data_IF_357978350898
#
_entry.id   IF_357978350898
#
_cell.length_a   1.000
_cell.length_b   1.000
_cell.length_c   1.000
_cell.angle_alpha   90.00
_cell.angle_beta   90.00
_cell.angle_gamma   90.00
#
_symmetry.space_group_name_H-M   'P 1'
#
loop_
_entity.id
_entity.type
_entity.pdbx_description
1 polymer ?
#
# COMPACT_ATOMS: atom_id res chain seq x y z
N UNK A 1 -6.88 22.75 75.69
CA UNK A 1 -6.11 21.69 75.60
C UNK A 1 -6.64 21.33 74.16
N UNK A 2 -6.19 21.55 73.21
CA UNK A 2 -6.21 21.47 71.48
C UNK A 2 -5.39 20.06 71.02
N UNK A 3 -6.20 19.64 70.52
CA UNK A 3 -5.30 18.50 69.56
C UNK A 3 -4.39 18.96 68.50
N UNK A 4 -3.33 18.39 68.19
CA UNK A 4 -2.63 19.20 67.21
C UNK A 4 -3.30 17.89 65.76
N UNK A 5 -3.32 19.14 64.91
CA UNK A 5 -3.42 18.41 63.49
C UNK A 5 -2.01 17.73 62.99
N UNK A 6 -2.01 16.90 62.62
CA UNK A 6 -0.73 15.79 62.05
C UNK A 6 -1.23 16.29 60.73
N UNK A 7 0.01 16.76 59.49
CA UNK A 7 -0.04 17.04 58.53
C UNK A 7 0.14 15.65 57.29
N UNK A 8 -0.26 14.70 56.74
CA UNK A 8 -0.06 13.66 56.04
C UNK A 8 0.85 14.58 54.93
N UNK A 9 2.52 13.88 54.86
CA UNK A 9 2.39 14.63 53.28
C UNK A 9 2.16 13.26 52.63
N UNK A 10 1.30 13.79 51.45
CA UNK A 10 1.28 12.99 50.27
C UNK A 10 2.75 13.14 49.54
N UNK A 11 3.60 11.88 49.42
CA UNK A 11 4.54 11.74 48.23
C UNK A 11 4.14 11.11 47.32
N UNK A 12 3.79 12.15 46.28
CA UNK A 12 3.41 12.09 44.98
C UNK A 12 4.83 11.80 43.94
N UNK A 13 4.95 9.59 44.14
CA UNK A 13 5.66 9.52 43.43
C UNK A 13 4.90 8.52 41.91
N UNK A 14 5.05 9.72 40.88
CA UNK A 14 4.24 9.82 39.73
C UNK A 14 5.60 9.44 38.98
N UNK A 15 6.16 7.84 38.93
CA UNK A 15 7.17 7.45 38.54
C UNK A 15 6.64 7.18 36.70
N UNK A 16 6.52 8.02 36.10
CA UNK A 16 6.49 7.93 34.83
C UNK A 16 7.67 7.34 34.21
N UNK A 17 6.63 5.82 33.94
CA UNK A 17 7.76 4.84 33.33
C UNK A 17 8.05 5.60 31.65
N UNK A 18 9.32 6.10 31.94
CA UNK A 18 9.32 6.65 30.28
C UNK A 18 9.69 5.31 29.32
N UNK A 19 8.42 5.08 28.60
CA UNK A 19 8.56 4.10 27.91
C UNK A 19 9.49 4.44 26.37
N UNK A 20 10.30 3.90 25.96
CA UNK A 20 11.35 4.05 24.86
C UNK A 20 10.84 3.61 24.12
N UNK A 21 10.20 4.90 23.05
CA UNK A 21 9.62 4.59 21.52
C UNK A 21 10.51 4.38 20.71
N UNK A 22 10.09 3.71 19.75
CA UNK A 22 10.83 3.24 18.76
C UNK A 22 11.68 4.64 17.81
N UNK A 23 12.99 4.86 17.64
CA UNK A 23 13.18 6.01 17.05
C UNK A 23 13.18 5.87 15.36
N UNK A 24 12.47 4.91 15.11
CA UNK A 24 11.21 5.31 13.21
C UNK A 24 10.14 5.38 13.74
N UNK A 25 9.42 5.42 14.96
CA UNK A 25 8.26 6.15 15.39
C UNK A 25 8.48 7.99 15.10
N UNK A 26 8.11 8.70 14.29
CA UNK A 26 7.71 10.01 13.99
C UNK A 26 6.86 10.71 14.60
N UNK A 27 7.11 12.06 15.40
CA UNK A 27 6.28 12.65 15.37
C UNK A 27 5.28 13.44 14.71
N UNK A 28 6.13 13.51 13.44
CA UNK A 28 5.44 14.83 12.59
C UNK A 28 6.03 14.27 11.16
N UNK A 29 5.61 14.58 9.65
CA UNK A 29 6.05 13.94 8.46
C UNK A 29 7.29 14.81 8.30
N UNK A 30 7.91 16.02 8.84
CA UNK A 30 9.24 16.65 8.82
C UNK A 30 10.31 15.87 9.61
N UNK A 31 10.17 15.67 10.73
CA UNK A 31 10.40 14.15 11.55
C UNK A 31 10.98 13.32 10.94
N UNK A 32 10.01 12.52 10.26
CA UNK A 32 10.25 11.49 9.66
C UNK A 32 11.38 11.53 8.08
N UNK A 33 10.82 12.75 7.66
CA UNK A 33 12.01 13.42 6.52
C UNK A 33 13.66 13.59 6.78
N UNK A 34 13.58 13.86 7.83
CA UNK A 34 14.75 14.69 8.25
C UNK A 34 15.65 13.47 8.92
N UNK A 35 15.19 12.35 8.97
CA UNK A 35 15.34 10.71 9.72
C UNK A 35 16.51 10.53 9.07
N UNK A 36 17.54 9.51 9.79
CA UNK A 36 18.62 9.09 9.03
C UNK A 36 17.96 8.17 7.37
N UNK A 37 18.51 8.00 6.39
CA UNK A 37 18.54 7.03 5.14
C UNK A 37 18.08 5.70 5.60
N UNK A 38 17.10 5.27 4.70
CA UNK A 38 16.28 3.98 5.00
C UNK A 38 18.00 3.36 4.26
N UNK A 39 17.92 2.07 4.54
CA UNK A 39 19.22 1.12 4.39
C UNK A 39 18.53 0.02 3.82
N UNK A 40 17.89 -0.64 4.15
CA UNK A 40 17.30 -2.43 3.44
C UNK A 40 16.36 -1.87 3.36
N UNK A 41 15.74 -2.69 1.62
CA UNK A 41 14.48 -2.78 1.31
C UNK A 41 13.95 -3.96 1.44
N UNK A 42 12.29 -4.44 1.98
CA UNK A 42 11.98 -5.27 2.37
C UNK A 42 11.07 -5.91 0.64
N UNK A 43 10.83 -6.56 -0.14
CA UNK A 43 10.46 -6.74 -1.44
C UNK A 43 9.64 -8.38 -0.98
N UNK A 44 8.48 -8.05 -1.45
CA UNK A 44 7.62 -9.48 -1.83
C UNK A 44 7.81 -9.71 -2.98
N UNK A 45 7.98 -11.26 -3.06
CA UNK A 45 8.65 -12.03 -4.24
C UNK A 45 7.65 -12.99 -4.49
N UNK A 46 7.38 -13.28 -5.27
CA UNK A 46 6.40 -14.38 -6.08
C UNK A 46 7.01 -15.66 -6.55
N UNK A 47 6.04 -16.72 -6.34
CA UNK A 47 6.18 -18.16 -7.21
C UNK A 47 7.82 -18.48 -7.49
N UNK A 48 8.42 -18.62 -6.25
CA UNK A 48 7.90 -18.92 -4.80
C UNK A 48 7.96 -17.83 -4.10
N UNK A 49 6.77 -17.76 -3.45
CA UNK A 49 6.63 -16.78 -2.24
C UNK A 49 7.89 -16.75 -1.36
N UNK A 50 8.46 -15.34 -1.13
CA UNK A 50 9.70 -14.84 -0.59
C UNK A 50 9.47 -13.66 0.12
N UNK A 51 10.00 -13.60 1.20
CA UNK A 51 10.69 -12.14 1.30
C UNK A 51 11.58 -11.89 0.81
N UNK A 52 12.46 -10.73 0.59
CA UNK A 52 13.59 -10.62 -0.16
C UNK A 52 14.05 -9.74 0.29
N UNK A 53 15.39 -9.17 0.91
CA UNK A 53 16.27 -8.14 1.83
C UNK A 53 17.33 -7.14 0.41
N UNK A 54 16.57 -6.28 0.05
CA UNK A 54 17.68 -5.49 -0.86
C UNK A 54 18.18 -4.16 -0.21
N UNK A 55 19.77 -4.22 -0.21
CA UNK A 55 20.45 -3.10 0.35
C UNK A 55 20.39 -2.17 -0.49
N UNK A 56 19.92 -0.86 0.10
CA UNK A 56 19.27 0.29 -0.56
C UNK A 56 20.23 1.72 -0.23
N UNK A 57 21.75 1.11 0.97
CA UNK A 57 22.62 2.49 1.05
C UNK A 57 23.74 2.35 0.13
N UNK A 58 23.73 3.65 -0.53
CA UNK A 58 24.68 3.77 -1.79
C UNK A 58 26.05 3.82 -1.08
N UNK A 59 26.34 3.95 0.49
CA UNK A 59 27.76 3.44 0.81
C UNK A 59 28.12 2.34 1.60
N UNK A 60 27.31 1.36 1.14
CA UNK A 60 27.13 -0.16 1.11
C UNK A 60 27.97 -0.76 -0.06
N UNK A 61 28.66 -2.07 0.40
CA UNK A 61 29.52 -2.68 -0.95
C UNK A 61 28.84 -3.23 -1.14
N UNK A 62 27.21 -3.82 -0.39
CA UNK A 62 26.33 -4.31 -1.45
C UNK A 62 25.11 -3.82 -1.98
N UNK A 63 25.59 -2.77 -1.77
CA UNK A 63 24.41 -1.77 -3.02
C UNK A 63 23.71 -2.07 -3.67
N UNK A 64 22.53 -2.25 -4.11
CA UNK A 64 21.74 -2.71 -5.22
C UNK A 64 21.88 -4.30 -5.57
N UNK A 65 22.12 -5.00 -4.49
CA UNK A 65 22.13 -6.41 -4.06
C UNK A 65 20.62 -6.92 -3.30
N UNK A 66 20.55 -8.09 -3.46
CA UNK A 66 19.48 -9.03 -2.37
C UNK A 66 20.86 -9.76 -1.19
N UNK A 67 20.56 -9.43 -0.39
CA UNK A 67 21.35 -9.38 0.89
C UNK A 67 20.82 -10.30 1.78
N UNK A 68 19.27 -10.74 1.62
CA UNK A 68 18.65 -11.40 2.47
C UNK A 68 17.21 -12.26 1.74
N UNK A 69 16.73 -13.26 1.89
CA UNK A 69 15.60 -13.49 1.60
C UNK A 69 14.76 -14.76 3.04
N UNK A 70 13.43 -14.45 3.26
CA UNK A 70 12.75 -15.70 4.13
C UNK A 70 12.19 -16.39 2.92
N UNK A 71 11.37 -17.14 2.71
CA UNK A 71 11.08 -18.14 1.73
C UNK A 71 9.39 -19.00 2.78
N UNK A 72 8.78 -18.05 2.34
CA UNK A 72 7.05 -19.28 2.78
C UNK A 72 7.43 -20.71 2.82
N UNK A 73 6.92 -21.17 3.66
CA UNK A 73 6.89 -22.50 3.56
C UNK A 73 5.71 -23.01 2.51
N UNK A 74 6.53 -24.10 1.62
CA UNK A 74 6.03 -24.79 0.64
C UNK A 74 4.19 -25.08 0.83
N UNK A 75 3.67 -24.56 -0.18
CA UNK A 75 2.11 -24.50 -0.02
C UNK A 75 1.79 -25.49 -1.02
N UNK A 76 0.54 -26.35 -1.43
CA UNK A 76 0.24 -26.62 -2.25
C UNK A 76 -0.56 -26.06 -2.90
N UNK A 77 -0.68 -24.34 -2.75
CA UNK A 77 -0.97 -23.63 -3.80
C UNK A 77 -0.07 -22.22 -3.48
N UNK A 78 -0.15 -21.22 -4.18
CA UNK A 78 0.91 -19.84 -3.97
C UNK A 78 -0.09 -19.41 -2.93
N UNK A 79 0.88 -18.72 -2.08
CA UNK A 79 -0.29 -17.25 -0.77
C UNK A 79 -0.16 -16.45 -1.72
N UNK A 80 0.98 -15.81 -3.13
CA UNK A 80 0.60 -15.03 -3.51
C UNK A 80 0.80 -13.63 -2.63
N UNK A 81 1.84 -13.52 -2.41
CA UNK A 81 2.40 -12.04 -1.73
C UNK A 81 2.15 -10.54 -1.67
N UNK A 82 0.96 -10.04 -1.60
CA UNK A 82 0.49 -8.72 -3.04
C UNK A 82 1.41 -7.77 -1.64
N UNK A 83 0.43 -7.14 -0.82
CA UNK A 83 0.46 -6.05 0.27
C UNK A 83 1.14 -6.56 1.89
N UNK A 84 1.81 -5.81 2.42
CA UNK A 84 1.98 -6.14 3.32
C UNK A 84 2.74 -4.90 4.47
N UNK A 85 2.75 -5.13 5.55
CA UNK A 85 2.94 -3.73 6.52
C UNK A 85 3.98 -4.04 7.60
N UNK A 86 4.20 -2.99 8.11
CA UNK A 86 4.87 -3.15 9.97
C UNK A 86 3.56 -2.91 10.74
N UNK A 87 3.96 -4.00 11.91
CA UNK A 87 3.33 -4.04 12.98
C UNK A 87 2.91 -2.62 13.63
N UNK A 88 3.81 -1.74 13.58
CA UNK A 88 3.28 -0.45 13.70
C UNK A 88 3.70 1.05 13.56
N UNK A 89 3.12 1.97 13.49
CA UNK A 89 3.48 2.83 12.30
C UNK A 89 3.37 4.32 13.35
N UNK A 90 3.93 5.41 13.12
CA UNK A 90 3.48 6.86 14.40
C UNK A 90 2.48 7.30 14.75
N UNK A 91 1.31 6.29 14.09
CA UNK A 91 -0.26 6.91 15.17
C UNK A 91 -0.38 6.55 16.35
N UNK A 92 0.95 5.20 16.97
CA UNK A 92 0.53 5.02 17.77
C UNK A 92 0.82 5.65 19.36
N UNK A 93 2.12 6.75 18.48
CA UNK A 93 2.52 8.44 19.53
C UNK A 93 0.87 9.47 19.63
N UNK A 94 0.03 9.15 19.21
CA UNK A 94 -1.05 10.24 18.81
C UNK A 94 -2.28 9.63 19.81
N UNK A 95 -2.37 8.66 20.51
CA UNK A 95 -3.25 8.03 21.21
C UNK A 95 -3.09 8.06 22.98
N UNK A 96 -4.78 8.58 23.42
CA UNK A 96 -4.63 8.13 25.29
C UNK A 96 -4.15 6.47 25.46
N UNK A 97 -4.16 5.73 24.55
CA UNK A 97 -3.73 4.00 24.27
C UNK A 97 -2.55 4.00 24.98
N UNK A 98 -2.73 3.84 26.44
CA UNK A 98 -1.82 3.17 27.24
C UNK A 98 -1.43 1.42 26.17
N UNK A 99 -0.30 1.45 25.37
CA UNK A 99 0.23 0.27 25.02
C UNK A 99 1.08 0.01 26.37
N UNK A 100 0.78 -0.73 26.86
CA UNK A 100 1.53 -1.72 28.08
C UNK A 100 2.81 -2.65 27.43
N UNK A 101 3.03 -2.37 26.51
CA UNK A 101 4.00 -3.08 25.66
C UNK A 101 4.72 -1.86 24.93
N UNK A 102 6.43 -2.43 24.39
CA UNK A 102 7.22 -1.56 23.88
C UNK A 102 7.05 -1.56 22.77
N UNK A 103 6.64 -0.11 22.20
CA UNK A 103 6.43 0.64 20.99
C UNK A 103 7.44 0.05 20.08
N UNK A 104 7.89 -1.49 19.31
CA UNK A 104 8.65 -1.67 18.38
C UNK A 104 8.32 -1.49 17.06
N UNK A 105 8.89 -0.48 16.01
CA UNK A 105 8.74 -1.43 14.67
C UNK A 105 9.49 -2.50 14.28
N UNK A 106 8.94 -3.16 14.37
CA UNK A 106 10.29 -4.89 14.52
C UNK A 106 9.39 -5.90 13.65
N UNK A 107 7.96 -5.76 13.33
CA UNK A 107 7.31 -7.07 12.66
C UNK A 107 6.96 -6.99 11.38
N UNK A 108 7.05 -7.83 10.38
CA UNK A 108 6.31 -7.36 8.93
C UNK A 108 5.37 -8.94 9.20
N UNK A 109 4.05 -7.70 8.79
CA UNK A 109 2.78 -8.86 8.63
C UNK A 109 2.23 -9.12 7.54
N UNK A 110 2.71 -10.12 7.02
CA UNK A 110 2.82 -10.85 5.68
C UNK A 110 1.50 -11.60 5.32
N UNK A 111 0.63 -10.82 4.58
CA UNK A 111 -0.69 -11.64 4.10
C UNK A 111 -0.54 -12.82 2.80
N UNK A 112 -1.06 -13.43 2.54
CA UNK A 112 -1.03 -14.59 1.23
C UNK A 112 -2.27 -13.89 0.55
N UNK A 113 -2.80 -13.55 -0.31
CA UNK A 113 -3.62 -12.97 -0.58
C UNK A 113 -4.50 -14.10 -1.75
N UNK A 114 -4.01 -14.80 -1.67
CA UNK A 114 -4.64 -16.28 -2.30
C UNK A 114 -5.22 -17.17 -1.61
N UNK A 115 -4.30 -17.78 -0.70
CA UNK A 115 -4.19 -18.50 0.71
C UNK A 115 -5.02 -17.64 1.74
N UNK A 116 -5.28 -16.85 1.84
CA UNK A 116 -5.85 -16.18 3.22
C UNK A 116 -5.03 -16.22 4.52
N UNK A 117 -3.85 -17.14 4.06
CA UNK A 117 -2.38 -16.72 5.56
C UNK A 117 -1.92 -15.96 5.76
N UNK A 118 -1.46 -15.51 6.94
CA UNK A 118 -0.73 -14.55 7.20
C UNK A 118 0.59 -15.09 7.81
N UNK A 119 1.72 -14.46 7.78
CA UNK A 119 2.83 -14.64 8.47
C UNK A 119 3.69 -13.26 9.10
N UNK A 120 3.93 -14.25 10.23
CA UNK A 120 4.55 -12.23 11.11
C UNK A 120 6.18 -13.16 10.66
N UNK A 121 6.70 -12.25 10.57
CA UNK A 121 8.25 -12.17 10.28
C UNK A 121 9.15 -11.24 11.40
N UNK A 122 9.85 -11.33 12.14
CA UNK A 122 10.72 -10.65 13.19
C UNK A 122 12.03 -10.14 12.04
N UNK A 123 12.53 -8.95 11.87
CA UNK A 123 13.35 -8.41 11.51
C UNK A 123 14.49 -7.71 12.38
N UNK A 124 13.65 -7.33 14.14
CA UNK A 124 14.35 -6.79 15.18
C UNK A 124 16.17 -7.46 15.28
N UNK A 125 16.08 -8.69 15.18
CA UNK A 125 17.27 -9.10 15.84
C UNK A 125 18.58 -9.30 14.40
N UNK A 126 17.81 -9.62 13.39
CA UNK A 126 18.96 -9.29 12.18
C UNK A 126 17.94 -8.79 11.07
N UNK A 127 18.00 -7.96 10.31
CA UNK A 127 17.66 -7.36 9.53
C UNK A 127 17.12 -7.51 8.58
N UNK A 128 18.47 -7.99 7.69
CA UNK A 128 18.72 -8.82 6.59
C UNK A 128 18.29 -10.41 6.57
N UNK A 129 18.14 -10.66 7.94
CA UNK A 129 17.46 -12.24 7.57
C UNK A 129 16.32 -12.62 8.50
N UNK A 130 15.28 -11.95 7.61
CA UNK A 130 13.64 -12.25 8.58
C UNK A 130 13.15 -13.34 9.07
N UNK A 131 12.81 -13.71 10.44
CA UNK A 131 12.45 -14.82 10.85
C UNK A 131 10.79 -14.93 11.01
N UNK A 132 10.30 -15.89 10.81
CA UNK A 132 8.95 -16.81 10.84
C UNK A 132 9.02 -16.08 12.24
N UNK A 133 8.07 -16.11 12.87
CA UNK A 133 7.74 -15.80 14.35
C UNK A 133 5.94 -16.83 14.52
N UNK A 134 5.09 -16.53 13.74
CA UNK A 134 3.90 -16.53 13.57
C UNK A 134 3.54 -16.91 12.09
N UNK A 135 2.75 -18.19 12.28
CA UNK A 135 1.78 -18.74 11.03
C UNK A 135 0.41 -18.23 11.50
N UNK A 136 -0.63 -17.19 10.96
CA UNK A 136 -2.14 -17.56 11.36
C UNK A 136 -2.68 -18.13 9.96
N UNK A 137 -3.63 -19.52 10.50
CA UNK A 137 -4.29 -20.09 8.82
C UNK A 137 -5.39 -19.88 8.55
N UNK A 138 -5.75 -20.13 7.54
CA UNK A 138 -7.10 -19.27 6.85
C UNK A 138 -8.14 -19.44 7.73
N UNK A 139 -8.30 -20.82 8.05
CA UNK A 139 -9.43 -20.74 9.19
C UNK A 139 -9.57 -20.01 10.43
N UNK A 140 -8.38 -20.02 10.89
CA UNK A 140 -7.94 -18.53 11.87
C UNK A 140 -8.85 -17.34 11.31
N UNK A 141 -8.14 -16.66 9.73
CA UNK A 141 -8.53 -15.35 9.83
C UNK A 141 -10.30 -15.14 9.24
N UNK A 142 -10.84 -16.53 8.81
CA UNK A 142 -12.14 -16.55 8.32
C UNK A 142 -12.71 -16.99 9.10
N UNK A 143 -12.43 -17.44 10.64
CA UNK A 143 -13.69 -17.73 11.63
C UNK A 143 -13.57 -16.51 12.63
N UNK A 144 -12.32 -16.03 12.60
CA UNK A 144 -11.94 -14.58 13.34
C UNK A 144 -12.38 -13.34 12.64
N UNK A 145 -11.68 -12.85 11.73
CA UNK A 145 -12.05 -12.05 10.86
C UNK A 145 -13.09 -11.79 9.99
N UNK A 146 -14.04 -12.89 9.90
CA UNK A 146 -14.88 -12.99 9.12
C UNK A 146 -14.47 -12.74 7.58
N UNK A 147 -13.44 -12.55 7.16
CA UNK A 147 -13.13 -12.47 5.39
C UNK A 147 -12.02 -13.22 5.48
N UNK A 148 -11.98 -13.20 3.91
CA UNK A 148 -10.84 -14.02 3.43
C UNK A 148 -10.28 -13.23 2.22
N UNK A 149 -8.78 -13.51 1.55
CA UNK A 149 -8.10 -12.77 1.15
C UNK A 149 -7.52 -11.55 1.46
N UNK A 150 -6.81 -11.65 2.79
CA UNK A 150 -5.86 -10.12 3.37
C UNK A 150 -5.43 -9.63 2.13
N UNK A 151 -5.57 -8.31 1.79
CA UNK A 151 -4.81 -7.61 1.42
C UNK A 151 -3.62 -5.98 2.21
N UNK A 152 -4.13 -4.89 2.30
CA UNK A 152 -3.46 -3.95 2.97
C UNK A 152 -3.43 -4.40 4.49
N UNK A 153 -1.91 -4.32 4.56
CA UNK A 153 -2.02 -3.70 6.68
C UNK A 153 -1.51 -2.03 6.73
N UNK A 154 -2.55 -2.12 7.83
CA UNK A 154 -2.14 -0.25 8.09
C UNK A 154 -2.20 -0.47 9.52
N UNK A 155 -0.83 -0.21 10.84
CA UNK A 155 -1.23 0.07 11.61
C UNK A 155 -2.31 1.23 11.91
N UNK A 156 -2.71 1.41 12.85
CA UNK A 156 -3.86 2.58 13.40
C UNK A 156 -4.10 2.38 14.93
N UNK A 157 -4.88 3.20 15.25
CA UNK A 157 -5.69 4.01 16.60
C UNK A 157 -5.96 2.43 17.17
N UNK A 158 -4.87 1.60 18.44
CA UNK A 158 -5.77 0.16 19.06
C UNK A 158 -5.37 -1.01 18.39
N UNK A 159 -4.06 -0.77 17.00
CA UNK A 159 -3.99 -2.32 16.60
C UNK A 159 -3.55 -2.17 14.88
N UNK A 160 -3.51 -3.32 14.50
CA UNK A 160 -3.24 -3.74 13.31
C UNK A 160 -4.76 -3.89 12.71
N UNK A 161 -4.96 -3.12 11.56
CA UNK A 161 -6.05 -2.64 10.42
C UNK A 161 -5.64 -3.47 8.85
N UNK A 162 -6.30 -4.37 8.98
CA UNK A 162 -6.18 -5.48 7.38
C UNK A 162 -7.26 -5.66 6.91
N UNK A 163 -7.43 -4.63 5.62
CA UNK A 163 -8.33 -5.16 4.59
C UNK A 163 -8.70 -6.85 3.77
N UNK A 164 -9.36 -6.79 3.56
CA UNK A 164 -9.83 -8.51 2.37
C UNK A 164 -11.25 -8.29 1.41
N UNK A 165 -10.64 -9.00 0.71
CA UNK A 165 -11.50 -8.58 -0.64
C UNK A 165 -12.75 -9.39 -0.67
N UNK A 166 -12.43 -10.49 0.35
CA UNK A 166 -13.66 -12.04 -0.04
C UNK A 166 -14.24 -12.36 1.37
N UNK A 167 -15.10 -12.62 1.27
CA UNK A 167 -16.08 -13.08 2.49
C UNK A 167 -15.45 -13.88 2.97
N UNK A 168 -15.53 -14.25 4.70
CA UNK A 168 -15.35 -15.53 5.52
C UNK A 168 -16.47 -16.31 5.37
N UNK A 169 -17.24 -16.63 4.52
CA UNK A 169 -17.97 -17.82 4.19
C UNK A 169 -17.25 -19.33 4.09
N UNK A 170 -17.67 -20.50 4.54
CA UNK A 170 -16.92 -21.46 4.52
C UNK A 170 -16.43 -21.99 2.75
N UNK A 171 -17.42 -21.40 1.98
CA UNK A 171 -16.67 -21.43 0.98
C UNK A 171 -14.81 -21.27 0.54
N UNK A 172 -15.17 -19.52 1.19
CA UNK A 172 -13.80 -18.59 1.10
C UNK A 172 -14.06 -17.47 -0.06
N UNK A 173 -15.10 -17.84 -0.57
CA UNK A 173 -15.45 -17.01 -1.88
C UNK A 173 -15.99 -15.89 -2.01
N UNK A 174 -16.78 -15.14 -3.27
CA UNK A 174 -17.43 -14.11 -3.61
C UNK A 174 -18.28 -13.64 -2.44
N UNK A 175 -18.27 -12.10 -1.68
CA UNK A 175 -19.25 -12.16 -0.44
C UNK A 175 -18.31 -10.63 -0.43
N UNK A 176 -19.37 -10.27 0.58
CA UNK A 176 -18.61 -8.53 0.94
C UNK A 176 -17.08 -9.02 1.43
N UNK A 177 -16.45 -7.51 0.85
CA UNK A 177 -14.86 -7.89 1.33
C UNK A 177 -15.18 -6.26 2.43
N UNK A 178 -13.87 -6.65 3.29
CA UNK A 178 -14.11 -5.46 4.60
C UNK A 178 -12.87 -5.16 5.36
N UNK A 179 -12.68 -4.63 6.48
CA UNK A 179 -11.83 -4.68 7.26
C UNK A 179 -11.65 -5.51 8.18
N UNK A 180 -10.88 -6.70 9.34
CA UNK A 180 -10.90 -6.42 10.11
C UNK A 180 -9.55 -6.12 10.85
N UNK A 181 -9.33 -6.62 12.08
CA UNK A 181 -8.40 -6.32 13.13
C UNK A 181 -7.63 -6.98 14.34
N UNK A 182 -6.02 -6.60 14.28
CA UNK A 182 -5.28 -7.66 15.26
C UNK A 182 -4.43 -7.08 16.08
N UNK A 183 -4.16 -7.56 17.13
CA UNK A 183 -3.13 -7.15 17.83
C UNK A 183 -2.19 -6.97 17.56
N UNK A 184 -1.62 -5.84 17.79
CA UNK A 184 0.45 -5.65 17.21
C UNK A 184 1.52 -5.98 17.77
N UNK A 185 1.52 -6.72 19.08
CA UNK A 185 2.07 -7.31 19.82
C UNK A 185 2.02 -9.16 20.09
N UNK A 186 0.52 -9.61 20.42
CA UNK A 186 0.71 -10.85 20.15
C UNK A 186 0.00 -11.19 19.17
N UNK A 187 -0.29 -10.63 18.15
CA UNK A 187 -1.16 -10.71 16.46
C UNK A 187 -2.07 -11.37 16.68
N UNK A 188 -3.07 -11.78 17.63
CA UNK A 188 -4.34 -12.16 17.39
C UNK A 188 -5.26 -11.70 16.74
N UNK A 189 -5.92 -12.24 15.87
CA UNK A 189 -7.38 -11.39 15.51
C UNK A 189 -8.29 -10.95 16.18
N UNK A 190 -8.85 -9.68 16.59
CA UNK A 190 -9.19 -9.58 17.40
C UNK A 190 -10.88 -9.18 16.95
N UNK A 191 -11.39 -8.97 15.33
CA UNK A 191 -12.64 -9.45 15.38
C UNK A 191 -12.73 -8.57 13.71
N UNK A 192 -13.83 -8.74 13.42
CA UNK A 192 -14.42 -7.71 11.91
C UNK A 192 -14.52 -6.15 12.49
N UNK A 193 -13.87 -5.24 12.10
CA UNK A 193 -13.84 -3.98 12.19
C UNK A 193 -15.09 -3.29 11.88
N UNK A 194 -16.13 -3.55 10.81
CA UNK A 194 -16.96 -2.67 10.56
C UNK A 194 -18.43 -3.48 11.39
N UNK A 195 -18.57 -2.30 12.59
CA UNK A 195 -20.27 -2.71 12.70
C UNK A 195 -21.54 -2.34 11.91
N UNK A 196 -21.18 -1.67 11.17
CA UNK A 196 -22.16 -1.59 9.78
C UNK A 196 -21.24 -0.78 8.46
N UNK A 197 -21.22 -1.68 7.48
CA UNK A 197 -20.90 -1.22 6.03
C UNK A 197 -21.22 -0.26 5.68
N UNK A 198 -23.07 -0.19 5.45
CA UNK A 198 -23.67 0.39 4.43
C UNK A 198 -23.81 0.23 3.41
N UNK A 199 -23.22 0.45 2.60
CA UNK A 199 -23.53 0.30 0.76
C UNK A 199 -22.38 -0.77 0.16
N UNK A 200 -21.38 -0.68 1.41
CA UNK A 200 -19.69 -0.68 0.50
C UNK A 200 -20.03 -2.77 0.62
N UNK A 201 -19.16 -3.23 -0.96
CA UNK A 201 -19.49 -4.64 -0.87
C UNK A 201 -18.69 -4.94 -0.94
N UNK A 202 -17.55 -4.29 -2.31
CA UNK A 202 -16.49 -4.66 -2.14
C UNK A 202 -14.89 -4.17 -1.72
N UNK A 203 -13.92 -4.68 -1.95
CA UNK A 203 -12.71 -3.81 -0.93
C UNK A 203 -11.57 -4.00 -1.67
N UNK A 204 -10.65 -2.93 -1.14
CA UNK A 204 -9.44 -3.15 -1.75
C UNK A 204 -8.44 -2.72 -0.88
N UNK A 205 -7.81 -1.13 -0.78
CA UNK A 205 -7.77 -0.67 0.00
C UNK A 205 -7.91 0.38 1.26
N UNK A 206 -7.05 0.84 2.15
CA UNK A 206 -7.71 1.67 2.95
C UNK A 206 -6.79 2.55 3.89
N UNK A 207 -7.29 3.52 4.43
CA UNK A 207 -6.44 4.25 4.86
C UNK A 207 -7.23 5.36 6.16
N UNK A 208 -6.44 6.54 6.62
CA UNK A 208 -7.54 6.86 7.83
C UNK A 208 -7.13 8.58 8.09
N UNK A 209 -7.82 9.22 8.26
CA UNK A 209 -7.48 10.97 8.32
C UNK A 209 -8.00 10.46 9.97
N UNK A 210 -6.77 10.96 10.22
CA UNK A 210 -6.77 10.54 11.80
C UNK A 210 -7.50 12.01 12.57
N UNK A 211 -7.06 13.75 12.32
CA UNK A 211 -7.78 14.35 13.00
C UNK A 211 -9.21 14.19 12.71
N UNK A 212 -9.83 14.09 11.22
CA UNK A 212 -11.45 13.79 11.33
C UNK A 212 -12.27 12.55 11.74
N UNK A 213 -11.44 11.85 12.59
CA UNK A 213 -11.71 10.35 12.94
C UNK A 213 -12.40 9.28 12.02
N UNK A 214 -11.57 9.47 10.55
CA UNK A 214 -12.01 8.91 9.54
C UNK A 214 -11.29 7.86 9.28
N UNK A 215 -11.91 6.32 8.35
CA UNK A 215 -11.05 5.60 7.95
C UNK A 215 -11.58 5.70 6.16
N UNK A 216 -11.00 5.49 5.33
CA UNK A 216 -11.30 5.68 4.13
C UNK A 216 -11.02 4.50 3.44
N UNK A 217 -11.79 3.60 2.76
CA UNK A 217 -11.83 2.38 2.13
C UNK A 217 -12.09 2.40 0.45
N UNK A 218 -11.43 1.76 -0.04
CA UNK A 218 -11.55 2.22 -1.56
C UNK A 218 -12.30 0.61 -2.44
N UNK A 219 -12.68 0.42 -3.03
CA UNK A 219 -13.37 -0.99 -3.96
C UNK A 219 -12.43 -1.59 -5.15
N UNK A 220 -12.26 -2.74 -5.01
CA UNK A 220 -11.75 -3.54 -6.59
C UNK A 220 -12.59 -4.45 -7.12
N UNK A 221 -12.57 -6.01 -6.11
CA UNK A 221 -13.41 -6.95 -6.57
C UNK A 221 -13.46 -8.18 -5.70
N UNK A 222 -14.61 -8.96 -6.05
CA UNK A 222 -14.37 -10.29 -5.39
C UNK A 222 -13.44 -11.29 -5.81
N UNK A 223 -12.94 -12.54 -5.05
CA UNK A 223 -12.17 -13.38 -5.52
C UNK A 223 -12.16 -14.14 -7.08
N UNK A 224 -13.70 -14.10 -7.50
CA UNK A 224 -13.82 -14.79 -8.92
C UNK A 224 -13.28 -13.50 -9.39
N UNK A 225 -13.34 -12.37 -9.84
CA UNK A 225 -13.01 -11.72 -10.51
C UNK A 225 -11.93 -11.13 -10.39
N UNK A 226 -10.80 -11.70 -9.96
CA UNK A 226 -9.42 -11.32 -10.42
C UNK A 226 -8.63 -12.43 -10.20
N UNK A 227 -9.15 -13.77 -9.16
CA UNK A 227 -7.85 -14.92 -9.06
C UNK A 227 -7.23 -15.02 -10.03
N UNK A 228 -8.38 -15.60 -10.96
CA UNK A 228 -7.93 -15.95 -12.16
C UNK A 228 -7.73 -15.01 -13.94
N UNK A 229 -7.09 -14.03 -13.23
CA UNK A 229 -7.13 -13.21 -14.31
C UNK A 229 -8.41 -11.59 -14.12
N UNK A 230 -8.33 -10.80 -15.38
CA UNK A 230 -9.19 -9.93 -15.32
C UNK A 230 -10.27 -10.79 -15.82
N UNK A 231 -11.25 -10.30 -16.03
CA UNK A 231 -12.87 -11.26 -16.78
C UNK A 231 -13.28 -9.86 -17.44
N UNK A 232 -12.86 -10.21 -18.79
CA UNK A 232 -13.65 -8.69 -19.69
C UNK A 232 -14.70 -8.77 -19.99
N UNK A 233 -15.43 -9.59 -19.48
CA UNK A 233 -17.43 -9.41 -19.38
C UNK A 233 -17.53 -8.74 -18.23
N UNK A 234 -16.89 -8.67 -17.04
CA UNK A 234 -16.95 -8.09 -16.11
C UNK A 234 -16.79 -6.69 -15.66
N UNK A 235 -15.32 -6.48 -16.88
CA UNK A 235 -15.17 -4.77 -17.05
C UNK A 235 -16.09 -4.12 -17.87
N UNK A 236 -16.50 -4.74 -18.99
CA UNK A 236 -17.42 -3.95 -19.75
C UNK A 236 -18.57 -4.32 -19.45
N UNK A 237 -18.80 -5.09 -18.70
CA UNK A 237 -20.44 -4.99 -17.46
C UNK A 237 -20.28 -4.03 -16.61
N UNK A 238 -19.39 -3.25 -16.08
CA UNK A 238 -19.50 -2.54 -15.33
C UNK A 238 -19.21 -3.30 -13.80
N UNK A 239 -18.43 -4.01 -13.49
CA UNK A 239 -18.77 -4.86 -12.50
C UNK A 239 -17.79 -4.73 -11.18
N UNK A 240 -16.75 -4.35 -11.64
CA UNK A 240 -15.70 -4.04 -10.71
C UNK A 240 -15.37 -2.85 -9.62
N UNK A 241 -15.47 -2.40 -8.72
CA UNK A 241 -15.53 -1.44 -7.86
C UNK A 241 -14.97 -0.13 -8.54
N UNK A 242 -16.17 1.08 -8.23
CA UNK A 242 -15.87 2.05 -8.19
C UNK A 242 -16.27 3.47 -7.46
N UNK A 243 -16.46 3.28 -6.21
CA UNK A 243 -16.46 3.52 -4.46
C UNK A 243 -15.51 4.17 -4.09
N UNK A 244 -15.74 5.16 -3.16
CA UNK A 244 -14.68 5.29 -2.29
C UNK A 244 -15.90 5.52 -0.75
N UNK A 245 -15.67 4.90 0.08
CA UNK A 245 -16.46 4.67 1.35
C UNK A 245 -15.49 5.23 2.39
N UNK A 246 -16.12 6.35 3.29
CA UNK A 246 -15.82 6.76 4.49
C UNK A 246 -16.42 6.34 5.88
N UNK A 247 -15.90 5.72 6.67
CA UNK A 247 -16.10 5.25 7.89
C UNK A 247 -15.99 5.98 9.25
N UNK A 248 -17.02 6.65 10.35
CA UNK A 248 -16.37 6.91 11.37
C UNK A 248 -15.60 5.76 12.43
N UNK A 249 -14.52 5.76 12.66
CA UNK A 249 -13.83 5.40 13.45
C UNK A 249 -14.50 4.64 14.74
N UNK A 250 -15.08 5.90 15.58
CA UNK A 250 -16.13 5.48 16.63
C UNK A 250 -17.21 4.25 16.48
N UNK A 251 -17.75 5.01 15.49
CA UNK A 251 -18.92 4.02 15.23
C UNK A 251 -19.14 2.86 14.44
N UNK A 252 -17.74 3.14 14.16
CA UNK A 252 -17.46 1.71 12.84
C UNK A 252 -18.04 1.80 12.20
N UNK A 253 -19.06 2.92 11.70
CA UNK A 253 -20.12 2.94 10.72
C UNK A 253 -19.41 3.76 9.25
N UNK A 254 -20.26 3.44 8.36
CA UNK A 254 -20.29 4.01 7.46
C UNK A 254 -21.42 5.25 6.96
N UNK A 255 -20.27 6.36 7.02
CA UNK A 255 -20.89 8.05 7.21
C UNK A 255 -21.29 8.22 5.45
N UNK A 256 -20.59 8.28 4.66
CA UNK A 256 -20.58 8.21 3.39
C UNK A 256 -19.84 7.29 2.17
N UNK A 257 -20.75 7.32 1.11
CA UNK A 257 -19.96 6.54 0.03
C UNK A 257 -19.76 7.78 -1.09
N UNK A 258 -18.54 8.03 -1.58
CA UNK A 258 -18.25 8.73 -2.61
C UNK A 258 -18.78 8.31 -4.44
N UNK A 259 -19.49 7.71 -5.05
CA UNK A 259 -19.72 7.07 -6.30
C UNK A 259 -18.91 7.70 -7.36
N UNK A 260 -17.79 7.62 -8.18
CA UNK A 260 -17.25 7.95 -9.46
C UNK A 260 -17.98 7.85 -10.58
N UNK A 261 -18.70 6.94 -10.54
CA UNK A 261 -19.92 6.28 -11.79
C UNK A 261 -19.18 5.33 -11.97
N UNK A 262 -19.87 4.87 -12.73
CA UNK A 262 -20.08 2.91 -13.22
C UNK A 262 -18.83 2.89 -14.18
N UNK A 263 -18.68 3.88 -15.31
CA UNK A 263 -17.58 4.11 -16.22
C UNK A 263 -16.10 3.51 -15.61
N UNK A 264 -15.76 4.27 -14.27
CA UNK A 264 -14.51 4.19 -13.52
C UNK A 264 -14.09 2.87 -12.66
N UNK A 265 -13.96 2.17 -13.82
CA UNK A 265 -13.48 0.71 -12.73
C UNK A 265 -12.21 0.56 -11.84
N UNK A 266 -12.40 -0.04 -10.73
CA UNK A 266 -11.34 -0.28 -10.35
C UNK A 266 -10.62 0.79 -9.04
N UNK A 267 -11.32 0.91 -8.30
CA UNK A 267 -10.68 2.49 -7.30
C UNK A 267 -9.54 1.56 -6.21
N UNK A 268 -8.38 1.97 -6.80
CA UNK A 268 -7.10 0.97 -5.49
C UNK A 268 -6.35 1.94 -4.75
N UNK A 269 -5.23 2.43 -4.77
CA UNK A 269 -4.17 3.03 -3.65
C UNK A 269 -5.23 4.15 -3.04
N UNK A 270 -5.24 4.56 -2.14
CA UNK A 270 -5.75 5.63 -0.94
C UNK A 270 -4.03 6.06 -0.65
N UNK A 271 -4.42 7.45 -0.41
CA UNK A 271 -3.27 8.42 0.11
C UNK A 271 -3.65 9.38 0.28
N UNK A 272 -3.76 9.90 1.73
CA UNK A 272 -4.19 10.86 2.66
C UNK A 272 -3.29 11.65 2.22
N UNK A 273 -3.43 13.50 2.35
CA UNK A 273 -2.36 13.89 2.96
C UNK A 273 -1.36 13.33 4.09
N UNK A 274 -0.37 13.42 4.56
CA UNK A 274 0.39 13.49 5.49
C UNK A 274 0.49 14.66 6.89
N UNK A 275 -0.30 15.87 6.43
CA UNK A 275 -0.08 16.85 7.45
C UNK A 275 -1.81 16.58 8.00
N UNK A 276 -1.76 16.11 8.82
CA UNK A 276 -3.34 15.65 9.50
C UNK A 276 -3.86 17.13 9.85
N UNK A 277 -3.89 18.37 9.47
CA UNK A 277 -4.51 19.12 9.53
C UNK A 277 -5.06 19.39 7.96
N UNK A 278 -5.08 18.80 6.63
CA UNK A 278 -5.39 19.20 5.99
C UNK A 278 -6.30 18.15 5.48
N UNK A 279 -7.40 18.14 5.25
CA UNK A 279 -8.73 16.96 4.69
C UNK A 279 -8.55 16.82 3.49
N UNK A 280 -7.59 16.15 2.44
CA UNK A 280 -7.65 15.71 1.45
C UNK A 280 -6.95 14.32 1.67
N UNK A 281 -7.05 14.11 0.05
CA UNK A 281 -6.30 12.98 -0.69
C UNK A 281 -6.18 12.46 -1.92
N UNK A 282 -5.59 11.36 -2.19
CA UNK A 282 -5.34 11.01 -3.62
C UNK A 282 -6.03 9.56 -3.72
N UNK A 283 -6.63 9.14 -4.87
CA UNK A 283 -7.39 7.58 -4.79
C UNK A 283 -7.08 7.37 -6.88
N UNK A 284 -6.18 6.37 -6.74
CA UNK A 284 -6.07 6.00 -8.27
C UNK A 284 -7.27 5.22 -8.65
N UNK A 285 -7.58 5.15 -9.79
CA UNK A 285 -8.88 5.03 -10.53
C UNK A 285 -8.44 4.04 -11.95
N UNK A 286 -8.04 2.66 -12.24
CA UNK A 286 -7.45 1.86 -13.10
C UNK A 286 -7.82 2.03 -14.39
N UNK A 287 -9.10 2.41 -14.81
CA UNK A 287 -9.55 2.19 -16.16
C UNK A 287 -10.83 3.26 -16.33
N UNK A 288 -11.16 3.86 -17.04
CA UNK A 288 -12.61 4.12 -17.70
C UNK A 288 -12.72 3.45 -18.88
N UNK A 289 -14.03 2.87 -18.66
CA UNK A 289 -14.41 1.82 -20.07
C UNK A 289 -14.54 2.04 -21.02
N UNK A 290 -15.02 3.85 -20.70
CA UNK A 290 -15.62 4.53 -22.30
C UNK A 290 -14.13 4.84 -23.24
N UNK A 291 -12.83 4.67 -22.73
CA UNK A 291 -11.95 5.48 -23.25
C UNK A 291 -10.63 4.35 -23.53
N UNK A 292 -10.68 4.00 -22.00
CA UNK A 292 -9.66 3.27 -21.52
C UNK A 292 -8.49 4.15 -20.86
N UNK A 293 -8.81 5.62 -20.74
CA UNK A 293 -8.22 6.00 -19.90
C UNK A 293 -7.73 5.75 -18.28
N UNK A 294 -6.58 6.34 -17.74
CA UNK A 294 -6.68 6.08 -16.39
C UNK A 294 -6.59 7.08 -15.52
N UNK A 295 -7.30 7.22 -14.61
CA UNK A 295 -7.69 8.81 -13.67
C UNK A 295 -6.94 8.73 -11.93
N UNK A 296 -6.71 9.76 -11.60
CA UNK A 296 -6.46 10.34 -10.07
C UNK A 296 -7.84 11.24 -9.51
N UNK A 297 -8.03 11.04 -8.53
CA UNK A 297 -9.13 11.99 -8.22
C UNK A 297 -8.25 12.56 -6.68
N UNK A 298 -8.93 13.52 -6.29
CA UNK A 298 -8.64 14.22 -5.35
C UNK A 298 -9.85 14.22 -4.38
N UNK A 299 -10.05 13.59 -3.31
CA UNK A 299 -10.83 13.64 -2.10
C UNK A 299 -10.94 14.25 -1.23
N UNK A 300 -11.77 14.84 -0.89
CA UNK A 300 -11.95 16.02 0.26
C UNK A 300 -13.37 16.41 1.05
N UNK A 301 -12.73 16.95 2.29
CA UNK A 301 -14.27 17.67 2.90
C UNK A 301 -14.46 18.76 2.13
N UNK A 302 -16.06 19.17 2.32
CA UNK A 302 -16.73 20.24 1.87
C UNK A 302 -18.07 20.89 3.03
N UNK A 303 -17.77 21.30 3.45
CA UNK A 303 -18.40 21.53 4.92
C UNK A 303 -18.37 20.23 5.74
N UNK A 304 -19.92 19.66 5.39
CA UNK A 304 -20.16 18.12 6.31
C UNK A 304 -20.21 16.99 5.00
N UNK A 305 -19.55 17.22 3.58
CA UNK A 305 -19.62 16.34 2.71
C UNK A 305 -18.59 16.12 2.66
N UNK A 306 -18.39 14.30 2.24
CA UNK A 306 -17.39 13.95 1.77
C UNK A 306 -17.64 14.15 -0.17
N UNK A 307 -16.75 14.15 -0.97
CA UNK A 307 -16.53 14.79 -1.98
C UNK A 307 -15.39 13.89 -2.95
N UNK A 308 -15.16 13.96 -3.84
CA UNK A 308 -14.40 13.70 -5.12
C UNK A 308 -14.10 14.24 -6.66
N UNK A 309 -12.87 14.86 -6.58
CA UNK A 309 -13.50 15.29 -8.30
C UNK A 309 -11.97 14.82 -9.07
N UNK A 310 -12.22 14.01 -10.26
CA UNK A 310 -11.11 14.25 -11.13
C UNK A 310 -9.93 15.20 -11.20
N UNK A 311 -8.77 15.04 -11.19
CA UNK A 311 -8.09 16.01 -10.82
C UNK A 311 -6.62 16.09 -12.17
N UNK A 312 -6.36 14.28 -12.04
CA UNK A 312 -5.76 13.79 -13.58
C UNK A 312 -6.70 12.59 -14.31
N UNK A 313 -6.36 12.99 -15.73
CA UNK A 313 -6.40 12.15 -16.50
C UNK A 313 -5.26 11.73 -17.39
N UNK A 314 -4.66 10.23 -18.19
CA UNK A 314 -3.72 10.17 -18.38
C UNK A 314 -4.21 8.93 -19.50
N UNK A 315 -4.22 9.15 -20.63
CA UNK A 315 -4.77 8.56 -21.61
C UNK A 315 -4.42 7.40 -22.06
N UNK A 316 -5.32 6.25 -22.92
CA UNK A 316 -4.57 5.37 -23.49
C UNK A 316 -3.73 5.64 -24.88
N UNK A 317 -2.64 4.75 -24.70
CA UNK A 317 -2.10 4.80 -26.18
C UNK A 317 -2.32 4.02 -26.92
N UNK A 318 -2.38 4.11 -27.81
CA UNK A 318 -2.69 3.54 -29.57
C UNK A 318 -1.76 2.79 -29.74
N UNK A 319 -2.14 1.52 -30.39
CA UNK A 319 -1.11 0.66 -30.87
C UNK A 319 -1.51 -0.33 -31.89
N UNK A 320 -0.66 -0.61 -32.75
CA UNK A 320 -1.22 -1.93 -33.67
C UNK A 320 -1.23 -3.03 -32.63
N UNK A 321 -2.62 -3.95 -33.56
CA UNK A 321 -3.00 -5.12 -33.22
C UNK A 321 -2.15 -5.80 -33.11
N UNK A 322 -0.85 -5.75 -34.06
CA UNK A 322 -0.01 -6.77 -33.83
C UNK A 322 0.60 -7.10 -32.49
N UNK A 323 0.90 -6.10 -32.19
CA UNK A 323 1.44 -5.73 -30.53
C UNK A 323 0.95 -5.94 -29.26
N UNK A 324 -0.41 -5.92 -30.04
CA UNK A 324 -0.91 -6.27 -28.45
C UNK A 324 -1.09 -6.96 -27.63
N UNK A 325 -1.08 -7.60 -26.57
CA UNK A 325 -1.56 -8.88 -26.22
C UNK A 325 -3.19 -9.44 -26.30
N UNK A 326 -3.48 -10.79 -26.73
CA UNK A 326 -5.13 -11.00 -27.03
C UNK A 326 -5.94 -9.95 -26.40
N UNK A 327 -6.09 -9.72 -24.90
CA UNK A 327 -6.79 -9.36 -25.08
C UNK A 327 -7.51 -7.41 -24.85
N UNK A 328 -6.12 -7.26 -25.62
CA UNK A 328 -6.20 -6.09 -25.80
C UNK A 328 -6.55 -5.35 -27.40
N UNK A 329 -6.49 -6.57 -28.22
CA UNK A 329 -6.52 -6.29 -29.74
C UNK A 329 -7.24 -5.48 -30.21
N UNK A 330 -8.87 -5.86 -29.30
CA UNK A 330 -10.24 -5.28 -29.75
C UNK A 330 -10.35 -4.11 -29.64
N UNK A 331 -9.35 -3.15 -28.90
CA UNK A 331 -9.32 -2.06 -28.26
C UNK A 331 -8.27 -1.07 -29.14
N UNK A 332 -7.21 -1.91 -29.87
CA UNK A 332 -6.27 -0.63 -30.40
C UNK A 332 -5.31 -0.05 -29.26
N UNK A 333 -5.70 -0.02 -28.79
CA UNK A 333 -4.40 0.90 -27.57
C UNK A 333 -4.42 -0.08 -26.33
N UNK A 334 -3.27 0.29 -25.66
CA UNK A 334 -2.86 0.03 -24.55
C UNK A 334 -3.38 1.26 -23.37
N UNK A 335 -4.10 1.04 -22.59
CA UNK A 335 -4.99 1.45 -21.02
C UNK A 335 -3.51 1.73 -20.09
N UNK A 336 -3.81 2.67 -19.68
CA UNK A 336 -2.64 3.09 -18.75
C UNK A 336 -2.15 2.00 -17.61
N UNK A 337 -3.53 1.48 -16.93
CA UNK A 337 -3.43 0.90 -15.71
C UNK A 337 -2.61 1.17 -14.64
N UNK A 338 -3.26 2.27 -13.72
CA UNK A 338 -3.25 3.06 -12.46
C UNK A 338 -2.95 1.89 -11.38
N UNK A 339 -1.63 1.31 -11.16
CA UNK A 339 -2.17 0.01 -10.37
C UNK A 339 -1.37 0.72 -8.72
N UNK A 340 -0.23 1.92 -8.81
CA UNK A 340 0.09 2.61 -7.52
C UNK A 340 0.15 3.73 -7.82
N UNK A 341 -0.22 4.63 -6.49
CA UNK A 341 -0.11 6.27 -6.47
C UNK A 341 0.58 6.59 -4.84
N UNK A 342 1.85 6.97 -5.18
CA UNK A 342 2.70 7.56 -4.28
C UNK A 342 2.54 8.76 -3.46
N UNK A 343 2.47 9.01 -2.20
CA UNK A 343 2.69 10.99 -2.07
C UNK A 343 3.57 11.08 -1.18
N UNK A 344 4.53 11.92 -1.64
CA UNK A 344 5.77 12.66 -0.80
C UNK A 344 5.42 13.07 0.45
N UNK A 345 6.09 12.87 1.72
CA UNK A 345 5.44 13.03 3.36
C UNK A 345 5.67 14.75 3.41
N UNK A 346 6.30 15.34 2.43
CA UNK A 346 5.97 17.08 2.37
C UNK A 346 4.23 17.24 1.82
N UNK A 347 3.79 16.50 0.88
CA UNK A 347 2.52 16.43 0.23
C UNK A 347 2.64 17.61 -0.91
N UNK A 348 3.96 17.19 -1.23
CA UNK A 348 4.32 17.91 -2.34
C UNK A 348 4.27 17.12 -4.05
N UNK A 349 4.43 16.30 -3.89
CA UNK A 349 5.02 15.07 -5.08
C UNK A 349 4.08 13.76 -5.50
N UNK A 350 3.28 13.91 -6.05
CA UNK A 350 2.40 12.67 -6.04
C UNK A 350 3.28 11.58 -7.47
N UNK A 351 3.10 10.67 -7.52
CA UNK A 351 3.84 9.66 -8.42
C UNK A 351 2.80 8.56 -8.54
N UNK A 352 2.78 8.31 -10.22
CA UNK A 352 1.48 7.15 -10.55
C UNK A 352 2.17 6.15 -10.96
N UNK A 353 1.87 5.30 -11.01
CA UNK A 353 2.56 4.14 -11.54
C UNK A 353 1.60 3.44 -12.72
N UNK A 354 1.70 3.48 -14.23
CA UNK A 354 0.88 3.08 -14.89
C UNK A 354 1.73 1.74 -15.57
N UNK A 355 1.36 1.12 -15.06
CA UNK A 355 1.56 -0.35 -15.48
C UNK A 355 1.83 -0.99 -16.51
N UNK A 356 0.81 -0.61 -17.49
CA UNK A 356 0.81 -1.18 -18.70
C UNK A 356 1.50 -0.58 -20.11
N UNK A 357 1.56 0.89 -19.93
CA UNK A 357 2.28 1.45 -20.64
C UNK A 357 3.72 1.46 -20.42
N UNK A 358 4.22 1.44 -19.30
CA UNK A 358 5.35 1.46 -18.74
C UNK A 358 5.85 2.67 -17.86
N UNK A 359 4.84 3.41 -17.46
CA UNK A 359 5.33 4.45 -17.20
C UNK A 359 5.32 5.13 -15.41
N UNK A 360 6.12 5.90 -15.01
CA UNK A 360 6.13 6.36 -13.60
C UNK A 360 5.78 7.78 -13.77
N UNK A 361 5.08 8.42 -13.43
CA UNK A 361 4.62 9.87 -14.01
C UNK A 361 4.78 10.26 -12.12
N UNK A 362 5.25 11.82 -12.26
CA UNK A 362 5.22 12.80 -11.35
C UNK A 362 4.52 13.95 -11.25
N UNK A 363 3.89 14.29 -10.56
CA UNK A 363 3.09 15.65 -10.41
C UNK A 363 3.28 16.21 -9.25
N UNK A 364 3.15 17.73 -9.56
CA UNK A 364 3.07 18.54 -8.30
C UNK A 364 1.96 19.08 -7.88
N UNK A 365 1.46 18.27 -7.02
CA UNK A 365 0.27 18.71 -6.11
C UNK A 365 0.35 19.54 -4.90
N UNK A 366 0.86 20.81 -4.77
CA UNK A 366 1.46 21.70 -3.98
C UNK A 366 -0.27 21.72 -4.06
N UNK A 367 -0.88 22.27 -5.24
CA UNK A 367 -2.52 22.77 -4.98
C UNK A 367 -2.83 21.41 -5.55
N UNK A 368 -3.51 20.50 -5.02
CA UNK A 368 -4.47 18.62 -4.89
C UNK A 368 -5.25 18.85 -5.87
N UNK A 369 -5.95 20.38 -6.22
CA UNK A 369 -7.05 20.52 -7.00
C UNK A 369 -6.72 20.76 -8.20
N UNK A 370 -5.20 21.21 -8.74
CA UNK A 370 -4.54 21.51 -10.29
C UNK A 370 -2.92 20.87 -10.39
N UNK A 371 -3.06 19.57 -10.11
CA UNK A 371 -2.04 18.66 -10.29
C UNK A 371 -1.09 19.13 -11.73
N UNK A 372 -0.04 19.67 -11.23
CA UNK A 372 0.75 19.83 -12.52
C UNK A 372 1.86 18.76 -12.93
N UNK A 373 2.01 18.18 -14.44
CA UNK A 373 2.80 16.87 -14.35
C UNK A 373 4.51 17.27 -14.31
N UNK A 374 5.27 17.02 -13.74
CA UNK A 374 6.62 17.50 -13.56
C UNK A 374 7.79 16.34 -14.13
N UNK A 375 7.40 15.19 -14.47
CA UNK A 375 8.48 14.27 -15.30
C UNK A 375 7.74 12.51 -15.56
N UNK A 376 8.37 11.70 -16.31
CA UNK A 376 7.85 10.80 -16.68
C UNK A 376 9.10 10.08 -17.05
N UNK A 377 9.35 8.87 -16.37
CA UNK A 377 10.18 8.09 -16.86
C UNK A 377 9.85 6.60 -17.60
N UNK A 378 10.43 5.69 -18.01
CA UNK A 378 10.02 4.50 -19.23
C UNK A 378 10.72 3.46 -18.74
N UNK A 379 9.84 2.49 -18.01
CA UNK A 379 10.90 1.02 -17.89
C UNK A 379 9.43 -0.26 -18.59
N UNK A 380 9.99 -0.52 -19.56
CA UNK A 380 8.91 -2.23 -19.69
C UNK A 380 7.68 -1.27 -20.52
N UNK A 381 6.63 -1.52 -20.39
CA UNK A 381 5.43 -1.48 -21.22
C UNK A 381 4.94 -2.38 -22.00
N UNK A 382 3.64 -2.42 -22.61
CA UNK A 382 3.59 -3.54 -23.72
C UNK A 382 3.54 -3.12 -24.61
N UNK A 383 4.04 -3.43 -25.80
CA UNK A 383 4.41 -3.36 -27.02
C UNK A 383 5.90 -2.29 -27.52
N UNK A 384 6.15 -1.20 -26.28
CA UNK A 384 7.06 -0.79 -26.85
C UNK A 384 7.98 -1.02 -24.99
N UNK A 385 9.05 -1.95 -25.04
CA UNK A 385 9.85 -2.27 -24.24
C UNK A 385 11.21 -1.27 -23.82
N UNK A 386 10.77 -0.22 -22.89
CA UNK A 386 11.52 0.31 -22.43
C UNK A 386 12.64 -0.14 -21.71
N UNK A 387 14.10 -0.15 -22.06
CA UNK A 387 15.21 -1.15 -21.10
C UNK A 387 15.96 0.06 -19.78
N UNK A 388 16.08 -0.49 -18.78
CA UNK A 388 16.78 0.26 -18.01
C UNK A 388 18.05 0.46 -18.38
N UNK A 389 18.43 1.92 -17.96
CA UNK A 389 19.78 2.94 -18.99
C UNK A 389 21.26 2.02 -18.56
N UNK A 390 20.57 0.84 -17.45
CA UNK A 390 21.96 -0.06 -17.53
C UNK A 390 21.84 -1.23 -18.83
N UNK A 391 21.35 -0.97 -19.37
CA UNK A 391 20.78 -2.01 -20.57
C UNK A 391 20.53 -3.40 -20.04
N UNK A 392 19.83 -3.65 -19.09
CA UNK A 392 18.89 -4.15 -18.23
C UNK A 392 17.39 -4.88 -18.83
N UNK A 393 17.10 -5.77 -19.26
CA UNK A 393 16.09 -5.61 -19.84
C UNK A 393 14.33 -5.55 -18.58
N UNK A 394 13.94 -4.87 -19.10
CA UNK A 394 12.41 -4.57 -17.80
C UNK A 394 11.31 -5.34 -18.51
N UNK A 395 10.34 -6.31 -18.24
CA UNK A 395 9.12 -7.16 -18.82
C UNK A 395 8.31 -6.52 -17.53
N UNK A 396 7.14 -6.29 -18.06
CA UNK A 396 6.18 -5.20 -17.18
C UNK A 396 6.36 -3.96 -17.14
N UNK A 397 5.51 -3.22 -15.78
CA UNK A 397 5.73 -1.95 -16.07
C UNK A 397 6.10 -1.53 -14.95
N UNK A 398 6.61 0.07 -14.52
CA UNK A 398 6.21 0.03 -12.93
C UNK A 398 5.14 -0.25 -12.37
N UNK A 399 5.08 -0.67 -11.42
CA UNK A 399 3.52 -1.56 -10.80
C UNK A 399 2.94 -0.79 -9.50
N UNK A 400 4.12 -1.91 -8.56
CA UNK A 400 4.15 -1.04 -7.15
C UNK A 400 5.64 0.05 -6.89
N UNK A 401 5.01 1.01 -6.30
CA UNK A 401 6.35 2.11 -5.64
C UNK A 401 5.87 2.46 -4.30
N UNK A 402 7.42 2.65 -3.90
CA UNK A 402 7.76 3.03 -2.40
C UNK A 402 8.38 4.11 -2.31
N UNK A 403 7.82 5.01 -2.01
CA UNK A 403 9.05 6.51 -1.37
C UNK A 403 9.32 6.72 -0.21
N UNK A 404 11.00 6.79 -0.32
CA UNK A 404 11.66 6.88 0.50
C UNK A 404 10.96 8.04 1.38
N UNK A 405 11.29 8.39 2.50
CA UNK A 405 10.69 9.30 3.58
C UNK A 405 11.41 10.56 3.55
N UNK A 406 12.88 11.02 2.58
CA UNK A 406 13.18 12.24 2.40
C UNK A 406 12.56 12.62 1.06
N UNK A 407 11.73 11.85 0.70
CA UNK A 407 10.87 11.91 -0.91
C UNK A 407 11.98 12.25 -1.98
N UNK A 408 13.57 12.33 -1.57
CA UNK A 408 13.71 11.95 -3.16
C UNK A 408 14.71 10.52 -3.42
N UNK A 409 13.89 9.75 -3.28
CA UNK A 409 13.83 8.10 -4.17
C UNK A 409 12.69 7.54 -4.37
N UNK A 410 12.58 6.61 -5.28
CA UNK A 410 10.91 6.35 -5.44
C UNK A 410 11.64 4.84 -5.94
N UNK A 411 11.62 3.68 -5.81
CA UNK A 411 11.78 2.38 -5.65
C UNK A 411 10.50 1.54 -6.37
N UNK A 412 10.62 1.09 -7.24
CA UNK A 412 9.80 -0.05 -8.32
C UNK A 412 10.00 -1.29 -8.48
N UNK A 413 8.80 -1.58 -8.98
CA UNK A 413 9.11 -3.44 -8.84
C UNK A 413 7.55 -3.42 -10.31
N UNK A 414 7.59 -4.68 -10.83
CA UNK A 414 7.11 -4.95 -12.01
C UNK A 414 5.69 -5.99 -12.25
N UNK A 415 5.97 -6.66 -11.17
CA UNK A 415 4.77 -7.19 -11.22
C UNK A 415 3.57 -6.83 -10.59
N UNK A 416 2.05 -7.39 -11.43
CA UNK A 416 1.13 -6.73 -10.54
C UNK A 416 0.33 -8.18 -9.74
N UNK A 417 -0.12 -9.29 -10.37
CA UNK A 417 -0.73 -10.56 -9.95
C UNK A 417 -0.77 -11.60 -10.91
N UNK A 418 -0.10 -12.64 -10.14
CA UNK A 418 -0.35 -14.09 -11.67
C UNK A 418 -0.71 -14.19 -12.99
N UNK A 419 -1.79 -13.93 -12.50
CA UNK A 419 -2.69 -14.53 -13.66
C UNK A 419 -2.78 -13.09 -14.03
N UNK A 420 -3.15 -12.42 -13.89
CA UNK A 420 -2.74 -10.54 -14.51
C UNK A 420 -1.47 -11.00 -15.39
N UNK A 421 -0.48 -10.69 -15.06
CA UNK A 421 0.52 -10.94 -15.03
C UNK A 421 0.84 -11.97 -16.52
N UNK A 422 -0.16 -12.98 -16.56
CA UNK A 422 0.17 -13.70 -17.84
C UNK A 422 -0.64 -13.28 -19.19
N UNK A 423 -1.92 -12.81 -18.01
CA UNK A 423 -2.93 -12.01 -19.61
C UNK A 423 -2.43 -10.79 -20.19
N UNK A 424 -1.47 -10.09 -19.69
CA UNK A 424 -0.85 -8.20 -20.12
C UNK A 424 0.37 -8.63 -20.65
N UNK A 425 1.22 -9.64 -19.93
CA UNK A 425 2.65 -9.93 -20.42
C UNK A 425 2.65 -11.43 -20.24
N UNK A 426 2.37 -12.15 -21.49
CA UNK A 426 2.23 -13.39 -22.14
C UNK A 426 3.46 -14.31 -21.99
N UNK A 427 4.51 -13.22 -22.19
CA UNK A 427 6.53 -14.06 -22.44
C UNK A 427 6.74 -13.87 -21.14
N UNK A 428 5.73 -13.46 -19.61
CA UNK A 428 6.39 -13.58 -18.72
C UNK A 428 7.09 -11.94 -17.88
N UNK A 429 7.16 -12.36 -16.54
CA UNK A 429 7.80 -10.76 -15.94
C UNK A 429 8.74 -11.28 -15.22
N UNK A 430 10.14 -11.24 -15.42
CA UNK A 430 11.17 -11.59 -14.42
C UNK A 430 10.88 -10.60 -12.78
N UNK A 431 11.41 -11.35 -11.98
CA UNK A 431 11.01 -9.96 -10.89
C UNK A 431 12.15 -9.32 -10.99
N UNK A 432 11.92 -7.75 -11.12
CA UNK A 432 13.38 -6.90 -10.63
C UNK A 432 12.70 -5.72 -9.97
N UNK A 433 13.57 -4.66 -9.09
CA UNK A 433 13.37 -3.65 -8.55
C UNK A 433 14.04 -2.66 -9.34
N UNK A 434 13.89 -1.49 -9.56
CA UNK A 434 15.18 0.13 -10.01
C UNK A 434 14.59 1.10 -8.48
N UNK A 435 15.42 2.35 -8.70
CA UNK A 435 15.23 3.34 -8.21
C UNK A 435 15.48 4.22 -8.83
N UNK A 436 14.63 5.18 -8.96
CA UNK A 436 14.24 6.54 -9.56
C UNK A 436 14.86 7.90 -8.23
N UNK A 437 15.22 8.77 -9.00
CA UNK A 437 15.73 9.85 -8.08
C UNK A 437 14.99 11.35 -8.25
N UNK A 438 14.72 11.62 -7.50
CA UNK A 438 13.73 13.07 -7.52
C UNK A 438 14.69 14.27 -7.64
N UNK A 439 14.47 14.67 -8.73
CA UNK A 439 15.01 16.24 -9.28
C UNK A 439 15.02 17.50 -8.00
N UNK A 440 15.62 17.84 -7.63
CA UNK A 440 15.03 19.40 -7.37
C UNK A 440 13.89 19.65 -7.55
N UNK A 441 13.33 20.77 -7.08
CA UNK A 441 12.48 21.68 -7.60
C UNK A 441 11.07 20.77 -9.14
N UNK A 442 11.32 19.50 -8.78
CA UNK A 442 10.63 18.38 -10.03
C UNK A 442 11.31 18.01 -10.59
N UNK A 443 10.83 17.05 -11.21
CA UNK A 443 11.24 16.51 -12.50
C UNK A 443 11.86 14.57 -11.85
N UNK A 444 12.03 13.47 -12.56
CA UNK A 444 12.51 12.23 -12.16
C UNK A 444 13.40 11.47 -13.03
N UNK A 445 14.34 11.35 -12.25
CA UNK A 445 15.31 10.66 -13.51
C UNK A 445 15.51 9.16 -12.98
N UNK A 446 15.83 7.89 -13.88
CA UNK A 446 16.11 6.09 -12.68
C UNK A 446 17.93 6.37 -13.11
N UNK A 447 17.58 5.71 -11.80
CA UNK A 447 19.38 5.45 -11.21
C UNK A 447 19.71 4.37 -12.07
N UNK A 448 20.88 4.59 -13.20
CA UNK A 448 21.40 4.26 -14.07
C UNK A 448 22.53 2.68 -13.16
N UNK A 449 22.90 3.16 -12.03
CA UNK A 449 23.27 1.95 -10.85
C UNK A 449 22.82 1.52 -10.22
N UNK A 450 21.57 0.85 -10.30
CA UNK A 450 20.42 0.52 -9.36
C UNK A 450 19.59 0.09 -10.03
N UNK A 451 19.68 -1.31 -10.18
CA UNK A 451 19.17 -2.38 -10.65
C UNK A 451 19.31 -3.92 -9.99
N UNK A 452 17.68 -4.16 -9.36
CA UNK A 452 18.61 -5.52 -8.97
C UNK A 452 17.60 -6.58 -9.67
N UNK A 453 17.69 -7.68 -9.48
CA UNK A 453 16.90 -9.16 -10.01
C UNK A 453 16.77 -10.19 -9.31
N UNK A 454 15.53 -10.82 -9.18
CA UNK A 454 14.87 -11.95 -8.61
C UNK A 454 15.16 -12.70 -9.18
N UNK A 455 15.88 -13.93 -9.52
CA UNK A 455 16.08 -14.94 -10.47
C UNK A 455 15.06 -15.72 -9.73
N UNK A 456 14.24 -16.49 -10.36
CA UNK A 456 13.18 -17.19 -10.20
C UNK A 456 11.86 -16.88 -9.45
N UNK A 457 11.71 -15.26 -9.35
CA UNK A 457 10.56 -14.91 -8.71
C UNK A 457 10.19 -13.87 -9.81
N UNK A 458 9.26 -13.22 -9.38
CA UNK A 458 8.04 -12.22 -10.09
C UNK A 458 8.12 -11.06 -8.52
N UNK A 459 8.45 -10.17 -8.74
CA UNK A 459 8.51 -8.70 -7.53
C UNK A 459 7.45 -7.55 -7.26
N UNK A 460 7.06 -7.79 -6.54
CA UNK A 460 5.91 -6.60 -5.95
C UNK A 460 5.55 -5.99 -5.03
N UNK A 461 5.11 -5.61 -4.22
CA UNK A 461 5.43 -4.32 -2.85
C UNK A 461 6.61 -4.29 -2.57
N UNK A 462 7.36 -3.12 -1.88
CA UNK A 462 8.19 -2.66 -1.24
C UNK A 462 7.86 -2.32 -0.06
N UNK A 463 8.53 -2.37 1.21
CA UNK A 463 8.85 -1.29 2.03
C UNK A 463 10.05 -1.15 2.71
N UNK A 464 10.21 -0.22 3.24
CA UNK A 464 11.44 0.80 3.49
C UNK A 464 11.88 0.14 5.01
N UNK A 465 13.08 -0.13 5.41
CA UNK A 465 13.78 -0.42 6.93
C UNK A 465 13.29 1.31 7.68
N UNK A 466 12.45 0.91 9.00
CA UNK A 466 12.11 1.92 9.24
C UNK A 466 11.32 2.81 9.11
N UNK A 467 10.08 2.49 8.00
CA UNK A 467 9.15 2.95 7.22
C UNK A 467 9.28 3.90 6.22
N UNK A 468 8.79 4.16 5.45
CA UNK A 468 8.17 5.18 4.47
C UNK A 468 7.35 6.13 4.01
N UNK A 469 6.71 6.33 2.90
CA UNK A 469 5.98 7.33 2.57
C UNK A 469 4.48 6.74 2.50
N UNK A 470 4.12 5.49 2.67
CA UNK A 470 2.68 4.76 2.55
C UNK A 470 2.53 3.96 3.75
N UNK A 471 3.67 4.06 5.15
CA UNK A 471 3.75 3.33 6.41
C UNK A 471 3.09 4.21 7.27
N UNK A 472 3.55 5.81 7.62
CA UNK A 472 3.33 6.15 8.50
C UNK A 472 2.16 7.17 8.75
N UNK A 473 1.10 6.77 9.39
CA UNK A 473 -0.20 8.00 9.92
C UNK A 473 0.47 8.98 10.92
N UNK A 474 0.55 10.53 10.34
CA UNK A 474 0.86 11.47 11.46
C UNK A 474 -0.38 11.57 12.78
N UNK A 475 0.15 12.00 13.66
CA UNK A 475 -0.91 12.42 14.81
C UNK A 475 -0.78 14.02 15.01
N UNK A 476 0.65 14.74 14.80
CA UNK A 476 0.78 15.81 15.05
C UNK A 476 1.43 17.15 13.54
N UNK A 477 1.20 17.97 13.37
CA UNK A 477 1.41 18.92 12.30
C UNK A 477 2.93 19.50 12.40
N UNK A 478 4.00 19.30 10.76
CA UNK A 478 5.20 19.58 10.99
C UNK A 478 5.51 21.37 11.35
#
# INVERSE_FOLDING_TARGET
MSPAHEHHEHNDHSAHAHHHADPTLYRTPRDAMSAPREKLAYVALLDPDAIGVVDVDPESKTYAQLVGKWSAPRQSSPDEFHHYGWNICSSALGGDHHHEGEMERRYLVVPGLRSSRIYILDVGPDPRNPKLVRTIEPEEVMSKGRYSRPHTVHCGPGGLFISAVGSGSPDGNDGPGGIFTMDHDDFHITGQWEANRGSQFLAYDFWWHINENVLIASEWAQPSMMENGLVPELLIGRKYGHKLNFFDMDTRSQIAAVDFGDQYQMVLEVRPSHDPSKTFGFVGVVVDVTDLSASVWTWYKDGKEWKATKTITIPATPLDAELLPPMLKGFGAVPPLVTDIGLSLDDRYLYVACWATGELRQYDVSDPFAPKHTGTIKLGGIGHRARHPSGADWAGGPQMIEVSRDGKRVFTTNSLYSTWDTQFFPNGIPGVMAKVDVQHGGGIEIDKDFFVTFPGHRSHQVRLQGGDSSTDSFCFTS
#
